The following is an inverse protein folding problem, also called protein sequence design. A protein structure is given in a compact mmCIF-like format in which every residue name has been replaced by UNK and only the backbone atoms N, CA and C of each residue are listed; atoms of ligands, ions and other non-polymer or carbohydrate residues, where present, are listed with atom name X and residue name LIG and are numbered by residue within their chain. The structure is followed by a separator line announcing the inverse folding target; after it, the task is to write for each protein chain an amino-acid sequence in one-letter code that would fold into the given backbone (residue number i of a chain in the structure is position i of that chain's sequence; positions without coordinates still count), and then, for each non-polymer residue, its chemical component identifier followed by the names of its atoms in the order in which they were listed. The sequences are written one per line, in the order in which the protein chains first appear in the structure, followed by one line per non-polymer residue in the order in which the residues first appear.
data_IF_271471182682
#
_entry.id   IF_271471182682
#
_cell.length_a   1.000
_cell.length_b   1.000
_cell.length_c   1.000
_cell.angle_alpha   90.00
_cell.angle_beta   90.00
_cell.angle_gamma   90.00
#
_symmetry.space_group_name_H-M   'P 1'
#
loop_
_entity.id
_entity.type
_entity.pdbx_description
1 polymer ?
#
# COMPACT_ATOMS: atom_id res chain seq x y z
N UNK A 1 -4.24 -22.95 -7.54
CA UNK A 1 -4.76 -22.55 -8.82
C UNK A 1 -5.75 -21.14 -8.43
N UNK A 2 -5.62 -19.67 -9.14
CA UNK A 2 -6.56 -19.01 -8.97
C UNK A 2 -8.01 -19.22 -9.34
N UNK A 3 -8.71 -19.67 -8.95
CA UNK A 3 -10.09 -20.02 -9.06
C UNK A 3 -11.06 -18.85 -8.84
N UNK A 4 -11.50 -18.13 -9.98
CA UNK A 4 -13.17 -18.14 -9.90
C UNK A 4 -13.99 -18.76 -9.07
N UNK A 5 -13.96 -18.32 -7.83
CA UNK A 5 -14.46 -18.81 -6.61
C UNK A 5 -15.61 -18.32 -6.41
N UNK A 6 -17.00 -18.09 -6.39
CA UNK A 6 -17.92 -17.61 -5.69
C UNK A 6 -17.50 -17.39 -4.27
N UNK A 7 -17.76 -16.21 -3.93
CA UNK A 7 -17.70 -15.39 -2.72
C UNK A 7 -17.68 -15.74 -1.49
N UNK A 8 -17.03 -17.12 -0.99
CA UNK A 8 -17.30 -18.00 0.24
C UNK A 8 -16.22 -16.60 1.48
N UNK A 9 -17.50 -16.10 1.83
CA UNK A 9 -17.24 -15.56 2.98
C UNK A 9 -16.27 -16.67 4.63
N UNK A 10 -15.99 -17.60 4.17
CA UNK A 10 -15.71 -18.43 5.27
C UNK A 10 -14.10 -18.38 4.56
N UNK A 11 -13.28 -18.24 5.93
CA UNK A 11 -11.77 -18.30 5.32
C UNK A 11 -11.03 -19.64 5.33
N UNK A 12 -9.99 -20.00 4.41
CA UNK A 12 -10.06 -21.14 4.26
C UNK A 12 -9.14 -21.65 4.84
N UNK A 13 -8.17 -21.24 5.81
CA UNK A 13 -7.99 -21.33 7.03
C UNK A 13 -8.44 -21.57 8.19
N UNK A 14 -8.15 -23.11 8.86
CA UNK A 14 -8.90 -23.22 9.56
C UNK A 14 -7.83 -23.13 11.10
N UNK A 15 -8.52 -21.94 11.45
CA UNK A 15 -8.34 -21.47 13.11
C UNK A 15 -7.43 -20.45 12.96
N UNK A 16 -7.49 -19.35 11.76
CA UNK A 16 -7.10 -18.26 11.47
C UNK A 16 -8.15 -17.00 11.80
N UNK A 17 -7.88 -15.79 12.63
CA UNK A 17 -8.61 -14.27 12.45
C UNK A 17 -8.44 -13.87 10.99
N UNK A 18 -9.06 -13.38 10.00
CA UNK A 18 -8.74 -13.18 9.18
C UNK A 18 -9.35 -10.89 9.27
N UNK A 19 -8.41 -10.43 9.33
CA UNK A 19 -8.64 -8.82 9.37
C UNK A 19 -8.77 -8.39 7.90
N UNK A 20 -9.99 -8.37 7.72
CA UNK A 20 -10.47 -7.32 6.50
C UNK A 20 -9.87 -6.13 6.31
N UNK A 21 -9.51 -5.11 5.27
CA UNK A 21 -9.15 -4.04 5.10
C UNK A 21 -9.98 -3.29 3.61
N UNK A 22 -10.58 -2.85 3.68
CA UNK A 22 -11.49 -1.88 2.26
C UNK A 22 -10.27 -1.14 1.82
N UNK A 23 -9.87 -0.74 0.69
CA UNK A 23 -8.54 -0.24 0.35
C UNK A 23 -9.27 0.95 -0.47
N UNK A 24 -10.03 1.10 -1.51
CA UNK A 24 -10.35 1.71 -2.60
C UNK A 24 -11.75 1.53 -2.79
N UNK A 25 -12.74 2.22 -3.14
CA UNK A 25 -13.97 2.81 -3.12
C UNK A 25 -14.46 3.07 -4.69
N UNK A 26 -15.53 2.58 -5.34
CA UNK A 26 -15.72 3.09 -6.66
C UNK A 26 -16.98 3.77 -6.37
N UNK A 27 -17.22 4.82 -6.78
CA UNK A 27 -18.72 5.62 -5.61
C UNK A 27 -18.61 5.13 -4.15
N UNK A 28 -19.94 3.98 -4.27
CA UNK A 28 -20.19 4.05 -2.26
C UNK A 28 -19.93 2.60 -2.21
N UNK A 29 -19.20 1.87 -3.21
CA UNK A 29 -18.58 0.47 -2.78
C UNK A 29 -17.67 0.31 -2.94
N UNK A 30 -17.01 -0.71 -1.90
CA UNK A 30 -15.76 -0.98 -1.78
C UNK A 30 -15.16 -2.20 -3.50
N UNK A 31 -14.42 -1.92 -4.00
CA UNK A 31 -13.89 -2.96 -4.96
C UNK A 31 -12.98 -3.31 -4.62
N UNK A 32 -11.70 -3.13 -4.08
CA UNK A 32 -10.84 -3.75 -3.45
C UNK A 32 -10.34 -3.53 -1.93
N UNK A 33 -10.17 -5.06 -1.54
CA UNK A 33 -10.20 -5.15 -0.33
C UNK A 33 -8.97 -6.36 -0.26
N UNK A 34 -8.10 -5.84 1.11
CA UNK A 34 -6.95 -7.05 1.50
C UNK A 34 -7.73 -7.59 2.56
N UNK A 35 -7.10 -8.76 3.05
CA UNK A 35 -7.96 -9.59 3.98
C UNK A 35 -6.84 -10.34 4.57
N UNK A 36 -6.02 -10.03 5.77
CA UNK A 36 -4.80 -10.71 6.25
C UNK A 36 -5.52 -11.45 7.37
N UNK A 37 -4.64 -12.71 7.38
CA UNK A 37 -4.90 -14.00 8.06
C UNK A 37 -3.59 -13.74 9.15
N UNK A 38 -4.04 -14.05 10.61
CA UNK A 38 -3.45 -14.14 11.70
C UNK A 38 -3.99 -14.64 12.79
N UNK A 39 -3.19 -14.80 13.95
CA UNK A 39 -3.59 -16.10 15.02
C UNK A 39 -4.24 -14.96 16.39
N UNK A 40 -4.73 -13.34 15.78
CA UNK A 40 -5.11 -12.77 16.67
C UNK A 40 -6.74 -13.34 17.39
N UNK A 41 -7.42 -12.85 18.35
CA UNK A 41 -8.22 -13.07 19.00
C UNK A 41 -9.39 -12.64 17.63
N UNK A 42 -10.94 -13.01 17.36
CA UNK A 42 -11.43 -12.65 16.49
C UNK A 42 -11.92 -10.81 16.40
N UNK A 43 -11.69 -10.69 18.27
CA UNK A 43 -11.71 -9.39 18.77
C UNK A 43 -10.76 -7.96 18.23
N UNK A 44 -9.95 -8.34 17.78
CA UNK A 44 -8.77 -7.72 17.59
C UNK A 44 -9.07 -6.97 15.90
N UNK A 45 -8.98 -5.35 16.30
CA UNK A 45 -8.85 -4.49 14.95
C UNK A 45 -7.97 -4.55 14.23
N UNK A 46 -6.77 -5.34 14.62
CA UNK A 46 -5.57 -5.17 13.83
C UNK A 46 -4.93 -6.72 13.90
N UNK A 47 -4.30 -7.07 12.74
CA UNK A 47 -3.42 -8.28 12.66
C UNK A 47 -2.33 -8.60 13.50
N UNK A 48 -1.85 -9.39 13.92
CA UNK A 48 -0.95 -9.83 15.44
C UNK A 48 0.21 -11.21 14.20
N UNK A 49 1.31 -10.60 14.10
CA UNK A 49 2.11 -11.47 13.53
C UNK A 49 3.11 -11.42 14.59
N UNK A 50 3.79 -12.74 14.78
CA UNK A 50 5.26 -12.95 15.35
C UNK A 50 6.54 -12.73 14.55
N UNK A 51 7.76 -12.87 15.33
CA UNK A 51 8.91 -12.80 14.11
C UNK A 51 9.23 -13.85 13.33
N UNK A 52 9.17 -14.23 12.38
CA UNK A 52 9.67 -15.09 11.43
C UNK A 52 8.53 -15.77 11.25
N UNK A 53 7.04 -15.05 11.27
CA UNK A 53 6.01 -15.46 10.84
C UNK A 53 6.18 -14.99 9.33
N UNK A 54 5.15 -16.03 8.38
CA UNK A 54 4.67 -15.80 7.13
C UNK A 54 3.38 -15.19 6.90
N UNK A 55 3.21 -13.69 6.37
CA UNK A 55 2.26 -12.73 6.21
C UNK A 55 1.74 -13.59 4.84
N UNK A 56 0.23 -13.94 5.33
CA UNK A 56 -0.43 -14.57 4.56
C UNK A 56 -1.89 -13.86 4.16
N UNK A 57 -2.33 -14.26 3.23
CA UNK A 57 -3.80 -13.56 3.17
C UNK A 57 -4.35 -13.59 1.64
N UNK A 58 -5.52 -12.67 1.26
CA UNK A 58 -5.85 -12.90 0.10
C UNK A 58 -6.55 -10.99 -0.72
N UNK A 59 -6.40 -10.86 -1.54
CA UNK A 59 -6.61 -10.08 -2.00
C UNK A 59 -7.77 -9.60 -3.03
N UNK A 60 -9.35 -8.99 -2.70
CA UNK A 60 -10.62 -9.19 -3.20
C UNK A 60 -10.23 -7.77 -4.38
N UNK A 61 -10.75 -8.54 -5.40
CA UNK A 61 -11.44 -7.12 -6.39
C UNK A 61 -12.49 -7.70 -7.12
N UNK A 62 -13.54 -6.86 -6.42
CA UNK A 62 -14.95 -7.29 -7.46
C UNK A 62 -15.47 -5.85 -8.10
N UNK A 63 -14.94 -6.15 -9.32
CA UNK A 63 -15.11 -4.98 -10.68
C UNK A 63 -17.24 -5.04 -11.23
N UNK A 64 -17.93 -3.92 -11.42
CA UNK A 64 -18.75 -3.74 -12.13
C UNK A 64 -18.42 -3.65 -13.18
N UNK A 65 -17.90 -3.19 -13.82
CA UNK A 65 -17.17 -2.70 -15.18
C UNK A 65 -15.69 -3.61 -15.60
N UNK A 66 -15.30 -3.80 -16.84
CA UNK A 66 -14.35 -4.24 -16.92
C UNK A 66 -13.00 -2.96 -17.16
N UNK A 67 -12.23 -2.97 -16.28
CA UNK A 67 -11.25 -2.30 -16.36
C UNK A 67 -9.84 -2.13 -17.20
N UNK A 68 -9.00 -1.40 -17.31
CA UNK A 68 -8.02 -1.45 -17.69
C UNK A 68 -6.82 -1.49 -16.61
N UNK A 69 -6.49 -2.85 -15.75
CA UNK A 69 -5.48 -3.40 -15.18
C UNK A 69 -3.81 -3.86 -15.92
N UNK A 70 -3.26 -3.42 -15.36
CA UNK A 70 -1.89 -3.74 -15.80
C UNK A 70 -0.56 -4.84 -15.13
N UNK A 71 -0.99 -4.58 -13.86
CA UNK A 71 -0.40 -5.36 -12.33
C UNK A 71 -1.52 -4.99 -11.23
N UNK A 72 -1.62 -6.12 -10.37
CA UNK A 72 -1.64 -6.06 -9.08
C UNK A 72 -0.64 -6.75 -8.14
N UNK A 73 -0.23 -5.80 -7.16
CA UNK A 73 0.91 -6.21 -6.37
C UNK A 73 0.34 -6.43 -5.25
N UNK A 74 0.57 -7.01 -3.79
CA UNK A 74 0.15 -6.61 -2.65
C UNK A 74 2.50 -6.31 -1.92
N UNK A 75 2.16 -5.45 -1.32
CA UNK A 75 3.30 -5.02 -0.36
C UNK A 75 3.58 -4.83 1.04
N UNK A 76 4.01 -5.01 2.23
CA UNK A 76 4.52 -4.96 3.43
C UNK A 76 5.46 -4.19 2.95
N UNK A 77 5.35 -2.52 4.16
CA UNK A 77 6.75 -2.16 4.49
C UNK A 77 6.48 -1.77 5.59
N UNK A 78 7.94 -2.06 6.10
CA UNK A 78 8.46 -1.62 7.53
C UNK A 78 8.97 -0.54 7.99
N UNK A 79 8.41 0.87 8.18
CA UNK A 79 9.23 2.08 8.64
C UNK A 79 9.87 2.12 10.20
N UNK A 80 10.55 2.82 10.18
CA UNK A 80 11.15 3.19 12.01
C UNK A 80 11.68 4.66 11.82
N UNK A 81 10.63 5.49 11.96
CA UNK A 81 10.12 7.21 12.14
C UNK A 81 10.81 7.42 13.49
N UNK A 82 11.41 8.67 13.29
CA UNK A 82 11.66 9.73 14.56
C UNK A 82 11.71 10.96 14.44
N UNK A 83 11.36 11.75 15.36
CA UNK A 83 12.09 13.43 14.89
C UNK A 83 12.86 13.82 14.77
N UNK A 84 14.04 12.98 14.99
CA UNK A 84 15.03 12.96 15.04
C UNK A 84 15.89 12.70 13.29
N UNK A 85 14.90 11.92 13.13
CA UNK A 85 15.42 11.53 10.88
C UNK A 85 13.96 10.60 10.87
N UNK A 86 13.35 11.68 9.67
CA UNK A 86 12.27 11.43 9.46
C UNK A 86 11.95 10.94 8.04
N UNK A 87 13.49 11.08 7.19
CA UNK A 87 13.53 10.41 6.44
C UNK A 87 14.32 9.72 6.12
N UNK A 88 14.52 8.41 6.88
CA UNK A 88 14.83 6.95 7.12
C UNK A 88 14.18 6.57 5.28
N UNK A 89 15.25 5.11 5.09
CA UNK A 89 15.01 4.75 4.03
C UNK A 89 13.69 3.48 4.66
N UNK A 90 12.59 2.93 4.57
CA UNK A 90 12.13 1.77 5.51
C UNK A 90 13.02 0.48 5.37
N UNK A 91 13.26 0.14 6.68
CA UNK A 91 14.16 -0.70 7.16
C UNK A 91 14.19 -2.36 6.20
N UNK A 92 12.62 -2.21 5.65
CA UNK A 92 12.12 -3.54 5.36
C UNK A 92 10.97 -3.29 4.02
N UNK A 93 11.28 -3.62 2.38
CA UNK A 93 10.18 -3.66 2.00
C UNK A 93 9.88 -5.36 1.16
N UNK A 94 8.64 -5.68 1.40
CA UNK A 94 8.15 -7.04 0.57
C UNK A 94 7.05 -6.51 -0.34
N UNK A 95 7.35 -7.26 -1.40
CA UNK A 95 6.29 -6.98 -2.76
C UNK A 95 6.38 -8.59 -3.32
N UNK A 96 5.05 -8.86 -3.54
CA UNK A 96 4.81 -10.22 -4.20
C UNK A 96 4.01 -9.56 -5.50
N UNK A 97 4.14 -9.88 -6.56
CA UNK A 97 2.96 -9.39 -7.78
C UNK A 97 2.09 -10.85 -8.00
N UNK A 98 0.93 -10.51 -7.78
CA UNK A 98 -0.48 -11.63 -7.92
C UNK A 98 -0.91 -11.81 -9.35
N UNK A 99 -0.91 -10.54 -9.83
CA UNK A 99 -1.18 -10.73 -10.93
C UNK A 99 -0.76 -9.46 -11.70
N UNK A 100 -0.26 -9.94 -13.31
CA UNK A 100 -0.01 -9.14 -14.13
C UNK A 100 -0.75 -9.69 -15.78
N UNK A 101 -0.17 -8.89 -16.84
CA UNK A 101 -0.68 -9.41 -17.95
C UNK A 101 0.07 -10.70 -18.78
N UNK A 102 0.85 -10.49 -18.39
CA UNK A 102 1.91 -12.12 -18.67
C UNK A 102 1.49 -12.93 -18.54
N UNK A 103 1.31 -13.16 -17.01
CA UNK A 103 0.12 -14.28 -16.73
C UNK A 103 -1.28 -14.61 -17.02
N UNK A 104 -1.43 -14.15 -18.17
CA UNK A 104 -2.94 -14.21 -18.90
C UNK A 104 -4.04 -13.92 -18.55
N UNK A 105 -5.26 -14.26 -18.93
CA UNK A 105 -6.65 -14.02 -18.64
C UNK A 105 -6.41 -14.26 -16.99
N UNK A 106 -6.86 -13.10 -15.96
CA UNK A 106 -7.57 -14.01 -14.65
C UNK A 106 -8.75 -14.68 -14.39
N UNK A 107 -9.28 -15.24 -15.52
CA UNK A 107 -10.24 -16.20 -15.51
C UNK A 107 -9.72 -17.79 -16.17
N UNK A 108 -8.75 -17.50 -16.82
CA UNK A 108 -8.24 -18.87 -17.32
C UNK A 108 -6.31 -18.26 -17.26
N UNK A 109 -5.43 -18.53 -16.33
CA UNK A 109 -3.90 -18.05 -16.37
C UNK A 109 -3.17 -19.26 -17.67
N UNK A 110 -3.80 -20.07 -18.15
CA UNK A 110 -3.51 -20.87 -18.85
C UNK A 110 -3.12 -20.19 -20.35
N UNK A 111 -3.90 -19.45 -20.99
CA UNK A 111 -3.56 -18.67 -21.73
C UNK A 111 -1.87 -17.52 -21.94
N UNK A 112 -1.40 -17.44 -23.11
CA UNK A 112 -0.12 -16.57 -22.70
C UNK A 112 -0.54 -15.03 -22.64
N UNK A 113 0.37 -13.49 -23.16
CA UNK A 113 -0.14 -12.61 -22.39
C UNK A 113 -1.38 -12.04 -23.18
N UNK A 114 -2.12 -11.45 -21.60
CA UNK A 114 -3.28 -11.34 -21.29
C UNK A 114 -3.31 -9.13 -22.81
N UNK A 115 -4.18 -9.42 -23.74
CA UNK A 115 -4.19 -8.14 -24.41
C UNK A 115 -5.58 -7.27 -23.96
N UNK A 116 -6.62 -7.97 -22.99
CA UNK A 116 -7.85 -7.53 -22.97
C UNK A 116 -7.98 -6.20 -21.52
N UNK A 117 -9.23 -5.91 -21.36
CA UNK A 117 -9.48 -5.29 -20.43
C UNK A 117 -9.58 -6.41 -19.11
N UNK A 118 -9.43 -6.16 -18.24
CA UNK A 118 -9.56 -6.41 -16.49
C UNK A 118 -11.53 -6.71 -16.63
N UNK A 119 -11.03 -8.18 -16.98
CA UNK A 119 -12.70 -8.41 -17.12
C UNK A 119 -13.64 -8.03 -15.18
N UNK A 120 -14.79 -8.03 -15.55
CA UNK A 120 -15.90 -7.62 -14.81
C UNK A 120 -16.12 -9.18 -14.06
N UNK A 121 -16.31 -8.73 -12.60
CA UNK A 121 -16.90 -9.96 -11.33
C UNK A 121 -16.15 -9.81 -10.26
N UNK A 122 -15.98 -10.81 -9.48
CA UNK A 122 -15.13 -10.94 -8.07
C UNK A 122 -14.06 -11.69 -8.19
N UNK A 123 -12.95 -11.49 -8.33
CA UNK A 123 -11.61 -12.07 -8.20
C UNK A 123 -10.94 -11.75 -6.92
N UNK A 124 -10.43 -13.51 -6.36
CA UNK A 124 -9.56 -13.61 -5.29
C UNK A 124 -8.59 -14.06 -5.07
N UNK A 125 -7.28 -13.57 -4.91
CA UNK A 125 -5.99 -13.94 -5.51
C UNK A 125 -5.31 -13.92 -4.00
N UNK A 126 -5.11 -15.34 -3.68
CA UNK A 126 -4.59 -15.74 -2.02
C UNK A 126 -2.62 -15.67 -2.49
N UNK A 127 -2.43 -15.32 -1.40
CA UNK A 127 -1.01 -14.65 -1.28
C UNK A 127 -0.15 -14.84 -0.06
N UNK A 128 1.43 -15.59 -0.15
CA UNK A 128 1.86 -15.80 0.78
C UNK A 128 3.25 -14.77 0.71
N UNK A 129 3.87 -13.82 1.74
CA UNK A 129 5.03 -12.76 1.34
C UNK A 129 6.06 -13.97 2.40
N UNK A 130 7.26 -13.60 1.92
CA UNK A 130 8.60 -13.92 2.53
C UNK A 130 8.44 -13.83 4.25
N UNK A 131 9.14 -14.71 4.95
CA UNK A 131 9.06 -14.60 6.72
C UNK A 131 9.75 -12.96 7.01
N UNK A 132 8.81 -12.43 8.03
CA UNK A 132 9.37 -11.73 8.59
C UNK A 132 10.80 -11.55 9.52
N UNK A 133 11.62 -11.13 8.80
CA UNK A 133 12.74 -10.98 9.60
C UNK A 133 13.00 -11.21 11.27
N UNK A 134 13.89 -12.04 11.48
CA UNK A 134 13.72 -12.48 12.97
C UNK A 134 14.90 -11.04 13.86
N UNK A 135 16.07 -10.64 13.00
CA UNK A 135 17.10 -9.98 13.21
C UNK A 135 17.21 -8.98 12.90
N UNK A 136 17.46 -7.51 13.14
CA UNK A 136 18.09 -6.81 12.04
C UNK A 136 19.32 -6.12 12.82
N UNK A 137 20.71 -6.17 11.68
CA UNK A 137 21.83 -5.62 11.59
C UNK A 137 21.45 -4.03 11.98
N UNK A 138 22.02 -3.64 13.43
CA UNK A 138 22.41 -2.15 13.78
C UNK A 138 23.18 -1.84 14.05
N UNK A 139 24.06 -0.87 13.02
CA UNK A 139 24.96 -0.07 13.33
C UNK A 139 25.02 0.81 15.02
N UNK A 140 26.59 0.19 15.62
CA UNK A 140 27.18 1.12 16.48
C UNK A 140 26.83 2.53 16.05
N UNK A 141 26.66 3.50 16.52
CA UNK A 141 26.71 5.11 16.26
C UNK A 141 28.11 5.39 16.44
N UNK A 142 29.32 4.45 16.73
CA UNK A 142 30.54 5.04 17.27
C UNK A 142 31.11 3.80 16.26
N UNK A 143 31.69 4.34 15.29
CA UNK A 143 32.85 3.67 13.91
C UNK A 143 33.73 3.15 14.62
N UNK A 144 34.29 3.59 15.52
CA UNK A 144 35.94 3.23 15.70
C UNK A 144 35.31 1.96 16.26
N UNK A 145 34.76 1.18 16.80
CA UNK A 145 34.58 0.07 17.56
C UNK A 145 35.13 -1.50 16.37
N UNK A 146 35.76 -2.11 17.12
CA UNK A 146 35.98 -3.04 15.90
C UNK A 146 35.12 -3.94 15.73
N UNK A 147 34.03 -4.04 16.70
CA UNK A 147 32.39 -4.90 15.95
C UNK A 147 31.55 -3.44 16.47
N UNK A 148 31.58 -2.79 15.28
CA UNK A 148 30.26 -1.89 15.13
C UNK A 148 29.27 -2.13 14.43
N UNK A 149 28.75 -3.57 14.59
CA UNK A 149 27.68 -4.22 13.99
C UNK A 149 26.69 -5.41 15.11
N UNK A 150 25.85 -4.50 15.34
CA UNK A 150 24.87 -5.74 16.46
C UNK A 150 23.73 -6.29 15.76
N UNK A 151 23.34 -7.95 15.51
CA UNK A 151 21.74 -8.54 15.80
C UNK A 151 21.34 -8.15 16.76
N UNK A 152 20.00 -7.24 16.78
CA UNK A 152 19.05 -7.06 17.39
C UNK A 152 17.75 -7.80 16.87
N UNK A 153 16.76 -8.52 17.67
CA UNK A 153 15.72 -8.90 17.56
C UNK A 153 14.86 -7.46 16.98
N UNK A 154 13.93 -8.21 15.65
CA UNK A 154 13.48 -7.09 14.85
C UNK A 154 12.38 -6.95 15.75
N UNK A 155 12.69 -5.16 15.42
CA UNK A 155 11.51 -4.32 16.62
C UNK A 155 9.36 -4.62 16.21
N UNK A 156 9.20 -4.81 17.64
CA UNK A 156 7.64 -5.10 18.02
C UNK A 156 7.51 -4.18 16.91
N UNK A 157 5.94 -3.26 16.81
CA UNK A 157 5.24 -2.05 16.42
C UNK A 157 5.33 -1.04 17.67
N UNK A 158 5.87 -0.31 17.72
CA UNK A 158 5.81 0.83 18.81
C UNK A 158 5.50 2.51 18.39
N UNK A 159 5.25 2.92 19.71
CA UNK A 159 5.23 4.69 19.23
C UNK A 159 5.43 5.03 20.73
N UNK A 160 6.24 5.94 20.31
CA UNK A 160 7.68 6.58 21.75
C UNK A 160 6.60 7.59 21.61
N UNK A 161 6.16 8.84 22.28
CA UNK A 161 5.77 9.95 22.61
C UNK A 161 5.96 10.25 23.79
N UNK A 162 7.26 10.80 24.55
CA UNK A 162 7.59 11.28 25.80
C UNK A 162 8.22 12.59 25.46
N UNK A 163 7.22 13.10 26.36
CA UNK A 163 7.41 14.71 26.51
C UNK A 163 8.46 15.35 26.52
N UNK A 164 8.89 16.81 25.76
CA UNK A 164 9.38 17.70 24.76
C UNK A 164 10.25 16.72 23.46
N UNK A 165 8.99 17.23 22.38
CA UNK A 165 9.19 16.98 20.99
C UNK A 165 9.95 15.73 20.50
N UNK A 166 10.33 15.00 20.90
CA UNK A 166 10.98 13.89 20.91
C UNK A 166 10.06 12.50 20.54
N UNK A 167 9.90 11.91 19.59
CA UNK A 167 8.94 11.16 19.57
C UNK A 167 9.88 9.84 18.50
N UNK A 168 9.44 8.68 18.09
CA UNK A 168 9.79 7.83 17.57
C UNK A 168 9.11 6.47 17.19
N UNK A 169 8.60 5.92 16.47
CA UNK A 169 7.19 4.46 15.69
C UNK A 169 8.27 3.97 15.06
N UNK A 170 8.13 2.46 15.25
CA UNK A 170 8.02 1.84 14.06
C UNK A 170 6.62 1.01 13.65
N UNK A 171 6.61 1.33 12.39
CA UNK A 171 5.21 0.85 11.54
C UNK A 171 5.07 -0.20 10.91
N UNK A 172 4.48 -1.60 10.78
CA UNK A 172 4.13 -2.20 9.77
C UNK A 172 2.93 -1.83 9.05
N UNK A 173 2.85 -1.60 7.30
CA UNK A 173 2.21 -1.19 6.42
C UNK A 173 1.87 -2.23 5.77
N UNK A 174 1.09 -2.38 5.73
CA UNK A 174 0.24 -3.51 4.56
C UNK A 174 -0.54 -2.73 3.01
N UNK A 175 -0.17 -3.34 1.94
CA UNK A 175 -1.06 -2.39 0.77
C UNK A 175 -1.51 -3.71 -0.31
N UNK A 176 -2.12 -2.87 -0.69
CA UNK A 176 -2.46 -3.67 -2.59
C UNK A 176 -2.05 -2.70 -3.27
N UNK A 177 -0.78 -2.59 -4.59
CA UNK A 177 -0.72 -1.51 -5.52
C UNK A 177 -1.06 -1.98 -6.98
N UNK A 178 -2.77 -1.38 -7.63
CA UNK A 178 -3.20 -1.60 -8.72
C UNK A 178 -2.78 -0.63 -9.81
N UNK A 179 -1.64 -1.08 -10.18
CA UNK A 179 -1.30 -0.16 -11.80
C UNK A 179 -2.43 -0.78 -12.58
N UNK A 180 -3.06 0.49 -13.35
CA UNK A 180 -3.93 1.21 -13.97
C UNK A 180 -3.07 0.88 -15.36
N UNK A 181 -3.49 0.35 -16.39
CA UNK A 181 -2.78 0.80 -17.36
C UNK A 181 -3.76 2.30 -18.18
N UNK A 182 -3.22 3.39 -17.92
CA UNK A 182 -3.74 4.75 -18.78
C UNK A 182 -3.66 4.29 -20.00
N UNK A 183 -4.74 4.57 -20.43
CA UNK A 183 -5.07 4.73 -21.93
C UNK A 183 -3.77 5.28 -22.85
N UNK A 184 -3.60 4.63 -23.69
CA UNK A 184 -2.21 5.14 -24.25
C UNK A 184 -2.61 5.37 -25.41
N UNK A 185 -2.90 7.24 -25.12
CA UNK A 185 -3.26 8.06 -25.87
C UNK A 185 -2.09 8.30 -26.66
N UNK A 186 -2.45 7.60 -28.18
CA UNK A 186 -1.63 8.20 -28.75
C UNK A 186 -1.14 8.99 -29.16
N UNK A 187 0.11 9.55 -29.06
CA UNK A 187 0.93 10.77 -29.02
C UNK A 187 0.48 11.16 -30.48
N UNK A 188 -0.50 12.82 -30.30
CA UNK A 188 -0.98 13.15 -31.96
C UNK A 188 0.44 13.17 -32.16
N UNK A 189 0.98 12.74 -33.05
CA UNK A 189 2.01 13.44 -33.57
C UNK A 189 1.72 14.46 -34.40
N UNK A 190 1.68 15.91 -33.76
CA UNK A 190 1.45 16.91 -34.25
C UNK A 190 2.44 16.61 -35.69
N UNK A 191 1.71 16.71 -36.98
CA UNK A 191 2.77 16.80 -37.98
C UNK A 191 2.69 18.16 -38.01
N UNK A 192 3.89 18.46 -37.32
CA UNK A 192 4.28 20.12 -38.03
C UNK A 192 4.46 19.84 -39.41
N UNK A 193 3.22 20.42 -39.95
CA UNK A 193 3.19 21.14 -41.48
C UNK A 193 4.24 21.76 -41.26
N UNK A 194 5.23 21.70 -43.04
CA UNK A 194 6.67 22.84 -42.31
C UNK A 194 5.70 24.09 -43.10
N UNK A 195 5.19 24.77 -42.54
CA UNK A 195 4.98 25.98 -43.28
C UNK A 195 6.72 27.03 -42.51
N UNK A 196 7.15 27.22 -43.70
CA UNK A 196 8.52 28.09 -43.88
C UNK A 196 7.84 29.43 -43.90
N UNK A 197 8.05 30.07 -42.77
CA UNK A 197 7.43 31.47 -42.99
C UNK A 197 8.68 31.75 -42.15
N UNK A 198 9.60 32.91 -41.91
CA UNK A 198 10.96 33.53 -41.16
C UNK A 198 9.83 34.66 -40.79
N UNK A 199 10.60 34.73 -39.21
CA UNK A 199 10.71 35.53 -38.32
C UNK A 199 11.03 35.49 -36.89
N UNK A 200 11.92 35.29 -36.34
CA UNK A 200 12.83 35.41 -35.21
C UNK A 200 12.46 37.19 -34.59
N UNK A 201 12.64 37.71 -33.09
CA UNK A 201 12.78 36.85 -32.16
C UNK A 201 11.53 37.61 -31.07
N UNK A 202 12.12 36.78 -29.56
CA UNK A 202 11.92 37.77 -28.45
C UNK A 202 10.46 37.37 -27.88
N UNK A 203 10.24 35.65 -26.98
CA UNK A 203 10.09 36.17 -25.53
C UNK A 203 10.55 34.60 -24.62
N UNK A 204 11.34 35.23 -23.67
CA UNK A 204 11.53 34.37 -22.56
C UNK A 204 10.19 34.02 -22.11
N UNK A 205 9.84 32.59 -21.60
CA UNK A 205 8.56 32.05 -20.89
C UNK A 205 9.40 31.24 -20.01
N UNK A 206 9.19 32.40 -18.81
CA UNK A 206 9.86 32.15 -17.58
C UNK A 206 8.58 30.63 -16.87
N UNK A 207 8.54 29.92 -16.54
CA UNK A 207 7.95 28.79 -15.95
C UNK A 207 8.23 29.10 -14.30
N UNK A 208 6.98 29.83 -13.99
CA UNK A 208 6.80 29.94 -12.57
C UNK A 208 6.37 28.71 -11.74
N UNK A 209 7.29 27.96 -10.76
CA UNK A 209 6.50 27.05 -10.12
C UNK A 209 5.57 27.61 -9.53
N UNK A 210 4.37 26.71 -9.75
CA UNK A 210 2.95 26.69 -8.84
C UNK A 210 3.00 25.58 -8.01
N UNK A 211 3.26 25.93 -6.54
CA UNK A 211 2.82 25.31 -5.74
C UNK A 211 1.65 25.33 -4.99
N UNK A 212 0.63 24.10 -4.64
CA UNK A 212 -0.63 24.15 -4.40
C UNK A 212 -0.28 23.91 -3.13
N UNK A 213 -0.05 24.46 -2.33
CA UNK A 213 -0.59 24.58 -0.81
C UNK A 213 -1.76 24.50 -0.27
N UNK A 214 -2.26 23.55 -0.43
CA UNK A 214 -3.79 23.30 0.47
C UNK A 214 -4.46 24.09 1.82
N UNK A 215 -5.28 24.87 1.84
CA UNK A 215 -5.39 25.88 2.95
C UNK A 215 -6.14 24.77 3.87
N UNK A 216 -5.38 25.26 4.94
CA UNK A 216 -5.82 24.57 6.90
C UNK A 216 -7.35 24.88 6.62
N UNK A 217 -8.20 23.46 7.24
CA UNK A 217 -9.27 23.30 7.74
C UNK A 217 -9.19 23.88 9.53
N UNK A 218 -10.35 24.30 9.75
CA UNK A 218 -10.44 25.11 10.78
C UNK A 218 -10.91 24.61 11.90
N UNK A 219 -10.32 24.41 13.29
CA UNK A 219 -10.98 24.07 14.64
C UNK A 219 -12.41 24.43 14.36
N UNK A 220 -12.97 23.52 14.96
CA UNK A 220 -14.84 23.35 15.55
C UNK A 220 -14.59 23.38 17.23
N UNK A 221 -15.68 23.76 17.85
CA UNK A 221 -15.60 24.27 19.37
C UNK A 221 -15.67 22.75 20.27
N UNK A 222 -15.19 22.92 21.15
CA UNK A 222 -15.26 22.21 22.41
C UNK A 222 -16.72 22.24 22.89
N UNK A 223 -17.43 21.26 22.79
CA UNK A 223 -18.53 20.71 23.80
C UNK A 223 -17.89 20.70 25.12
N UNK A 224 -18.32 21.67 26.33
CA UNK A 224 -18.52 21.03 27.83
C UNK A 224 -19.35 20.15 28.08
N UNK A 225 -19.05 19.20 28.40
CA UNK A 225 -19.77 18.46 29.30
C UNK A 225 -20.86 19.03 31.00
N UNK A 226 -21.84 19.53 31.35
CA UNK A 226 -22.34 19.56 32.15
C UNK A 226 -22.07 18.24 32.80
N UNK A 227 -21.65 17.87 34.46
CA UNK A 227 -22.12 17.44 35.08
C UNK A 227 -23.23 17.17 35.45
N UNK A 228 -24.68 16.19 35.35
CA UNK A 228 -25.70 16.44 36.44
C UNK A 228 -25.49 15.49 37.58
N UNK A 229 -26.01 15.82 38.72
CA UNK A 229 -25.70 14.66 39.69
C UNK A 229 -27.37 14.76 39.82
N UNK A 230 -27.77 13.48 40.40
CA UNK A 230 -28.50 12.79 41.45
C UNK A 230 -29.38 11.74 40.68
N UNK A 231 -29.85 11.15 41.67
CA UNK A 231 -29.86 11.00 43.12
C UNK A 231 -28.97 9.81 43.79
#
# INVERSE_FOLDING_TARGET
MPGTAAASLAPIFTGGTASTLFMANEGDKPWLGLVLYSHVRPESTMPLYHNAAKVTGEVRVALESPINIGSIDVWVVITADSSLDTFKPPLKSMTVNLWNRKKGDPRSPAGGPFKGKFPAGTFVFPFELPELPQDTLVKHPDDTKHRNQARVPFPPTYFVSKTMSFWGKVKYTAGVNVVRDWPWRPRRRVRHGDASTSRSPSRCLVLRHRSLTSPRARTGPSIERSSVDGP
#
